data_IF_365871039804
#
_entry.id   IF_365871039804
#
_cell.length_a   1.000
_cell.length_b   1.000
_cell.length_c   1.000
_cell.angle_alpha   90.00
_cell.angle_beta   90.00
_cell.angle_gamma   90.00
#
_symmetry.space_group_name_H-M   'P 1'
#
loop_
_entity.id
_entity.type
_entity.pdbx_description
1 polymer ?
#
# COMPACT_ATOMS: atom_id res chain seq x y z
N UNK A 1 -14.17 6.48 32.22
CA UNK A 1 -13.87 5.12 32.17
C UNK A 1 -13.99 4.24 31.27
N UNK A 2 -12.54 4.37 30.95
CA UNK A 2 -12.34 3.44 29.78
C UNK A 2 -11.14 2.09 31.50
N UNK A 3 -12.56 1.13 31.20
CA UNK A 3 -12.51 0.55 31.70
C UNK A 3 -11.67 -1.03 31.32
N UNK A 4 -10.20 -1.24 31.90
CA UNK A 4 -9.65 -2.33 31.86
C UNK A 4 -10.28 -3.72 30.88
N UNK A 5 -9.72 -3.47 29.95
CA UNK A 5 -9.96 -4.84 28.91
C UNK A 5 -8.16 -4.74 28.39
N UNK A 6 -7.39 -5.39 28.99
CA UNK A 6 -6.12 -6.19 29.14
C UNK A 6 -6.29 -6.81 27.48
N UNK A 7 -6.43 -6.33 26.06
CA UNK A 7 -6.19 -6.70 24.73
C UNK A 7 -4.79 -7.44 25.09
N UNK A 8 -4.31 -8.82 25.54
CA UNK A 8 -3.59 -9.40 25.28
C UNK A 8 -2.53 -8.94 23.76
N UNK A 9 -2.52 -7.93 23.74
CA UNK A 9 -1.74 -7.31 22.37
C UNK A 9 -0.27 -8.03 22.54
N UNK A 10 -0.46 -8.91 21.89
CA UNK A 10 1.24 -9.58 21.70
C UNK A 10 1.86 -8.86 20.13
N UNK A 11 2.13 -7.76 20.24
CA UNK A 11 2.82 -7.11 19.65
C UNK A 11 4.01 -6.79 19.95
N UNK A 12 4.90 -6.86 18.55
CA UNK A 12 6.23 -6.54 19.14
C UNK A 12 6.81 -5.35 18.80
N UNK A 13 6.84 -4.37 19.48
CA UNK A 13 6.99 -2.46 19.38
C UNK A 13 8.25 -2.30 18.95
N UNK A 14 8.36 -2.18 17.57
CA UNK A 14 10.07 -1.93 17.11
C UNK A 14 10.21 -0.51 16.69
N UNK A 15 11.39 0.13 17.08
CA UNK A 15 11.32 1.58 16.59
C UNK A 15 12.09 1.80 15.57
N UNK A 16 11.92 2.40 14.56
CA UNK A 16 12.82 2.74 13.29
C UNK A 16 13.30 3.92 13.29
N UNK A 17 14.29 4.54 12.65
CA UNK A 17 14.57 5.69 12.80
C UNK A 17 14.38 6.23 11.04
N UNK A 18 13.77 7.00 10.77
CA UNK A 18 13.25 7.68 9.29
C UNK A 18 14.63 8.53 8.95
N UNK A 19 14.41 8.31 7.56
CA UNK A 19 15.61 9.56 7.02
C UNK A 19 15.44 10.73 7.26
N UNK A 20 14.33 11.21 8.10
CA UNK A 20 13.69 12.90 8.67
C UNK A 20 14.47 12.94 10.03
N UNK A 21 15.15 11.49 10.50
CA UNK A 21 15.41 11.79 11.85
C UNK A 21 14.70 11.76 13.00
N UNK A 22 12.95 11.21 12.74
CA UNK A 22 12.07 11.20 13.08
C UNK A 22 12.11 9.58 13.73
N UNK A 23 11.87 9.46 15.02
CA UNK A 23 11.57 8.29 15.56
C UNK A 23 9.96 7.55 15.38
N UNK A 24 9.84 6.34 14.51
CA UNK A 24 8.87 5.61 14.45
C UNK A 24 8.88 4.77 14.92
N UNK A 25 7.48 4.23 15.45
CA UNK A 25 7.17 2.97 16.36
C UNK A 25 6.22 2.47 15.47
N UNK A 26 6.51 0.73 15.20
CA UNK A 26 5.95 0.46 14.38
C UNK A 26 5.42 -1.18 15.23
N UNK A 27 4.23 -1.35 15.01
CA UNK A 27 3.41 -3.00 16.06
C UNK A 27 3.29 -3.87 14.66
N UNK A 28 4.46 -5.17 15.28
CA UNK A 28 3.58 -6.08 14.61
C UNK A 28 3.58 -7.42 14.86
N UNK A 29 2.67 -8.36 14.33
CA UNK A 29 2.41 -9.89 15.27
C UNK A 29 3.51 -10.68 14.90
N UNK A 30 4.20 -10.48 13.74
CA UNK A 30 5.66 -11.27 13.44
C UNK A 30 6.29 -11.46 14.98
N UNK A 31 6.45 -12.56 14.86
CA UNK A 31 6.98 -12.85 16.38
C UNK A 31 8.65 -13.87 16.20
N UNK A 32 9.08 -14.00 14.70
CA UNK A 32 9.83 -15.19 14.30
C UNK A 32 11.04 -13.79 14.70
N UNK A 33 12.13 -14.51 14.94
CA UNK A 33 13.50 -14.16 15.98
C UNK A 33 14.28 -14.02 14.66
N UNK A 34 14.06 -14.56 13.30
CA UNK A 34 15.18 -14.63 12.48
C UNK A 34 14.65 -13.39 11.54
N UNK A 35 13.77 -12.45 11.60
CA UNK A 35 13.34 -11.34 11.13
C UNK A 35 14.29 -9.88 12.00
N UNK A 36 14.95 -9.63 11.22
CA UNK A 36 15.80 -8.72 11.90
C UNK A 36 15.01 -7.06 11.25
N UNK A 37 15.18 -6.50 12.55
CA UNK A 37 14.61 -4.83 12.16
C UNK A 37 14.89 -3.72 11.24
N UNK A 38 15.55 -4.55 10.27
CA UNK A 38 15.93 -3.79 8.86
C UNK A 38 15.30 -4.39 7.84
N UNK A 39 15.07 -5.71 7.91
CA UNK A 39 13.72 -6.66 7.52
C UNK A 39 12.61 -6.05 7.60
N UNK A 40 12.30 -5.70 8.70
CA UNK A 40 10.77 -4.76 9.25
C UNK A 40 10.68 -3.78 8.49
N UNK A 41 12.00 -2.62 8.90
CA UNK A 41 11.91 -1.12 7.97
C UNK A 41 11.81 -1.77 6.40
N UNK A 42 12.30 -2.70 5.75
CA UNK A 42 12.07 -2.42 4.35
C UNK A 42 10.42 -3.19 3.95
N UNK A 43 9.89 -4.22 4.77
CA UNK A 43 8.47 -4.49 4.89
C UNK A 43 7.56 -3.62 4.94
N UNK A 44 7.72 -2.47 5.96
CA UNK A 44 7.27 -1.55 5.83
C UNK A 44 7.23 -0.41 4.86
N UNK A 45 8.11 0.08 3.96
CA UNK A 45 8.50 0.42 3.21
C UNK A 45 8.14 -0.03 1.71
N UNK A 46 7.79 -1.60 1.55
CA UNK A 46 6.49 -1.78 0.77
C UNK A 46 5.27 -1.26 0.47
N UNK A 47 4.75 -0.87 1.64
CA UNK A 47 3.78 -0.39 1.68
C UNK A 47 3.14 1.46 0.63
N UNK A 48 4.24 2.27 0.50
CA UNK A 48 4.87 3.16 -0.06
C UNK A 48 4.53 3.63 -1.37
N UNK A 49 4.76 2.19 -2.20
CA UNK A 49 3.89 2.00 -3.83
C UNK A 49 2.99 2.13 -3.91
N UNK A 50 1.93 1.52 -2.92
CA UNK A 50 0.41 1.73 -3.12
C UNK A 50 -0.15 2.98 -2.75
N UNK A 51 0.67 4.09 -2.23
CA UNK A 51 0.21 5.25 -2.13
C UNK A 51 0.25 5.89 -3.39
N UNK A 52 1.39 5.52 -4.14
CA UNK A 52 2.06 6.13 -5.41
C UNK A 52 1.44 5.65 -6.49
N UNK A 53 1.01 4.24 -6.22
CA UNK A 53 -0.13 3.71 -7.11
C UNK A 53 -1.84 4.49 -7.19
N UNK A 54 -1.93 4.99 -5.95
CA UNK A 54 -3.63 5.87 -5.96
C UNK A 54 -3.13 7.01 -6.34
N UNK A 55 -2.15 7.97 -6.22
CA UNK A 55 -1.68 8.96 -6.77
C UNK A 55 -1.72 8.98 -8.30
N UNK A 56 -1.14 7.86 -8.88
CA UNK A 56 -1.44 7.63 -10.14
C UNK A 56 -2.98 7.80 -10.62
N UNK A 57 -3.80 6.06 -9.99
CA UNK A 57 -4.79 6.48 -10.38
C UNK A 57 -5.62 7.66 -10.33
N UNK A 58 -5.64 8.75 -9.43
CA UNK A 58 -6.16 9.89 -9.09
C UNK A 58 -5.63 11.19 -10.01
N UNK A 59 -4.65 11.55 -9.75
CA UNK A 59 -3.80 12.27 -10.65
C UNK A 59 -3.83 12.03 -12.34
N UNK A 60 -3.58 10.85 -12.89
CA UNK A 60 -3.03 10.87 -14.00
C UNK A 60 -4.77 10.07 -14.68
N UNK A 61 -5.05 8.93 -14.05
CA UNK A 61 -6.04 8.52 -14.59
C UNK A 61 -7.34 8.99 -14.38
N UNK A 62 -7.53 9.90 -13.47
CA UNK A 62 -8.79 10.83 -13.26
C UNK A 62 -9.56 9.94 -12.76
N UNK A 63 -9.88 8.79 -12.18
CA UNK A 63 -10.42 7.54 -11.56
C UNK A 63 -11.72 7.91 -11.16
N UNK A 64 -11.94 9.48 -10.04
CA UNK A 64 -13.11 10.07 -9.98
C UNK A 64 -14.04 10.54 -10.44
N UNK A 65 -13.84 11.23 -11.92
CA UNK A 65 -13.81 12.15 -13.20
C UNK A 65 -14.94 10.89 -13.89
N UNK A 66 -16.26 10.42 -13.14
CA UNK A 66 -17.12 9.11 -13.68
C UNK A 66 -18.34 10.22 -15.25
N UNK A 67 -18.14 9.21 -16.02
CA UNK A 67 -19.04 10.15 -16.90
C UNK A 67 -20.55 9.22 -16.68
N UNK A 68 -20.56 8.31 -15.83
CA UNK A 68 -21.83 7.89 -15.89
C UNK A 68 -22.88 8.34 -14.63
N UNK A 69 -24.21 8.78 -14.79
CA UNK A 69 -25.06 8.72 -13.68
C UNK A 69 -25.73 7.92 -12.79
N UNK A 70 -25.39 6.62 -13.17
CA UNK A 70 -26.17 5.72 -12.44
C UNK A 70 -24.98 4.75 -11.41
N UNK A 71 -25.12 4.41 -10.12
CA UNK A 71 -24.39 4.05 -9.49
C UNK A 71 -23.76 2.17 -10.24
N UNK A 72 -24.46 1.84 -11.51
CA UNK A 72 -23.78 0.54 -11.78
C UNK A 72 -23.08 1.17 -13.01
N UNK A 73 -23.05 2.59 -14.01
CA UNK A 73 -22.19 2.56 -14.32
C UNK A 73 -20.74 3.53 -13.90
N UNK A 74 -21.17 3.86 -12.28
CA UNK A 74 -19.85 3.91 -11.34
C UNK A 74 -18.98 3.03 -11.21
N UNK A 75 -19.57 1.89 -11.36
CA UNK A 75 -18.81 0.80 -10.77
C UNK A 75 -17.93 0.13 -11.33
N UNK A 76 -18.89 -0.08 -12.94
CA UNK A 76 -18.44 -0.27 -14.11
C UNK A 76 -17.11 0.58 -14.53
N UNK A 77 -16.94 1.80 -14.77
CA UNK A 77 -15.96 2.70 -15.18
C UNK A 77 -14.66 2.67 -14.05
N UNK A 78 -15.07 2.50 -12.94
CA UNK A 78 -14.04 2.18 -11.70
C UNK A 78 -13.34 0.76 -12.17
N UNK A 79 -13.84 -0.33 -12.37
CA UNK A 79 -13.05 -1.58 -12.21
C UNK A 79 -12.24 -1.72 -13.73
N UNK A 80 -13.10 -1.21 -14.69
CA UNK A 80 -12.81 -0.84 -16.19
C UNK A 80 -10.92 -0.04 -16.02
N UNK A 81 -11.13 0.85 -15.46
CA UNK A 81 -10.23 1.49 -15.51
C UNK A 81 -9.01 1.03 -14.36
N UNK A 82 -9.12 -0.11 -13.30
CA UNK A 82 -8.27 -0.52 -12.43
C UNK A 82 -7.94 -1.46 -13.24
N UNK A 83 -8.27 -1.97 -14.13
CA UNK A 83 -8.18 -3.23 -14.76
C UNK A 83 -6.98 -3.04 -16.03
N UNK A 84 -7.16 -1.38 -16.75
CA UNK A 84 -6.63 -1.28 -17.29
C UNK A 84 -5.15 -0.99 -16.95
N UNK A 85 -5.41 -0.30 -15.74
CA UNK A 85 -3.88 -0.09 -15.55
C UNK A 85 -3.38 -1.13 -14.61
N UNK A 86 -3.70 -1.82 -14.10
CA UNK A 86 -2.91 -3.17 -14.11
C UNK A 86 -2.43 -3.75 -15.28
N UNK A 87 -3.13 -4.16 -16.51
CA UNK A 87 -2.84 -4.42 -17.48
C UNK A 87 -1.74 -3.31 -18.11
N UNK A 88 -1.93 -1.94 -18.20
CA UNK A 88 -0.69 -1.22 -18.84
C UNK A 88 0.66 -1.34 -17.80
N UNK A 89 0.52 -1.66 -16.13
CA UNK A 89 1.59 -2.26 -15.67
C UNK A 89 2.36 -3.54 -16.14
N UNK A 90 1.36 -4.50 -16.41
CA UNK A 90 1.93 -6.04 -16.80
C UNK A 90 2.78 -5.86 -18.13
N UNK A 91 2.33 -4.95 -19.18
CA UNK A 91 2.82 -4.36 -20.39
C UNK A 91 4.38 -3.95 -19.66
N UNK A 92 4.24 -3.10 -19.40
CA UNK A 92 5.25 -2.39 -19.08
C UNK A 92 6.28 -2.79 -18.66
N UNK A 93 6.15 -4.24 -17.37
CA UNK A 93 6.87 -4.70 -16.56
C UNK A 93 7.77 -6.22 -17.99
N UNK A 94 7.05 -6.34 -18.93
CA UNK A 94 7.13 -7.46 -19.54
C UNK A 94 8.30 -6.43 -20.75
N UNK A 95 8.05 -5.14 -20.70
CA UNK A 95 8.51 -4.21 -22.18
C UNK A 95 10.19 -4.37 -21.30
N UNK A 96 10.24 -4.25 -20.08
CA UNK A 96 11.48 -3.79 -19.72
C UNK A 96 12.70 -4.91 -18.83
N UNK A 97 11.91 -6.14 -19.24
CA UNK A 97 13.02 -7.46 -19.27
C UNK A 97 13.39 -7.65 -20.46
N UNK A 98 12.39 -6.98 -21.38
CA UNK A 98 13.01 -7.77 -22.98
C UNK A 98 13.93 -6.06 -23.36
N UNK A 99 14.17 -5.46 -23.02
CA UNK A 99 15.33 -4.39 -23.45
C UNK A 99 15.84 -4.42 -22.64
N UNK A 100 16.52 -5.59 -22.03
CA UNK A 100 17.77 -6.05 -20.88
C UNK A 100 18.22 -7.10 -21.28
#
# INVERSE_FOLDING_TARGET
MFRHYAFHCIYLGLSILTNNGTKEYLATNLFDSTITQSMFQELYFYRWPVELKYKELKSRLAIEEFSGATTTSVFQEFYINMLLSNLSSLIKNQAIVLLL
#
